data_IF_039093416210
#
_entry.id   IF_039093416210
#
_cell.length_a   1.000
_cell.length_b   1.000
_cell.length_c   1.000
_cell.angle_alpha   90.00
_cell.angle_beta   90.00
_cell.angle_gamma   90.00
#
_symmetry.space_group_name_H-M   'P 1'
#
loop_
_entity.id
_entity.type
_entity.pdbx_description
1 polymer ?
#
# COMPACT_ATOMS: atom_id res chain seq x y z
N UNK A 1 -46.38 -60.25 -28.00
CA UNK A 1 -45.84 -59.31 -29.44
C UNK A 1 -46.49 -58.19 -29.54
N UNK A 2 -46.86 -56.90 -28.76
CA UNK A 2 -45.73 -55.42 -28.86
C UNK A 2 -45.90 -55.50 -30.30
N UNK A 3 -46.74 -53.89 -30.29
CA UNK A 3 -46.04 -52.85 -31.35
C UNK A 3 -46.71 -51.56 -30.46
N UNK A 4 -45.65 -50.64 -30.73
CA UNK A 4 -45.64 -49.85 -30.03
C UNK A 4 -46.11 -48.12 -30.26
N UNK A 5 -47.28 -47.70 -29.51
CA UNK A 5 -47.22 -46.56 -29.63
C UNK A 5 -46.06 -44.91 -29.49
N UNK A 6 -45.89 -44.76 -30.77
CA UNK A 6 -45.13 -43.49 -31.23
C UNK A 6 -45.62 -42.16 -30.67
N UNK A 7 -45.27 -41.37 -28.98
CA UNK A 7 -45.23 -39.99 -28.82
C UNK A 7 -44.07 -39.41 -29.69
N UNK A 8 -44.68 -37.95 -30.24
CA UNK A 8 -43.68 -36.84 -30.90
C UNK A 8 -42.97 -36.59 -29.60
N UNK A 9 -41.70 -35.85 -29.09
CA UNK A 9 -40.79 -35.37 -28.40
C UNK A 9 -40.59 -33.55 -28.76
N UNK A 10 -40.73 -33.18 -27.59
CA UNK A 10 -40.89 -31.73 -27.65
C UNK A 10 -39.48 -31.57 -27.06
N UNK A 11 -39.07 -29.76 -28.34
CA UNK A 11 -38.16 -29.92 -28.75
C UNK A 11 -37.38 -28.39 -27.77
N UNK A 12 -38.25 -28.11 -26.59
CA UNK A 12 -37.85 -27.20 -25.75
C UNK A 12 -37.64 -27.33 -24.35
N UNK A 13 -36.39 -28.13 -24.02
CA UNK A 13 -35.77 -28.22 -22.60
C UNK A 13 -34.92 -27.39 -22.39
N UNK A 14 -34.65 -25.63 -21.68
CA UNK A 14 -34.10 -25.08 -21.58
C UNK A 14 -32.84 -25.47 -20.28
N UNK A 15 -31.88 -26.31 -20.28
CA UNK A 15 -31.09 -26.64 -18.57
C UNK A 15 -30.83 -25.45 -17.49
N UNK A 16 -31.24 -25.64 -16.83
CA UNK A 16 -31.45 -25.31 -15.41
C UNK A 16 -29.86 -24.75 -15.12
N UNK A 17 -29.92 -23.70 -14.86
CA UNK A 17 -28.65 -23.16 -14.26
C UNK A 17 -28.23 -23.64 -13.12
N UNK A 18 -27.27 -24.79 -12.80
CA UNK A 18 -26.74 -24.91 -11.40
C UNK A 18 -26.02 -23.97 -10.56
N UNK A 19 -26.82 -23.19 -9.71
CA UNK A 19 -26.31 -22.26 -8.89
C UNK A 19 -25.07 -23.03 -7.72
N UNK A 20 -24.15 -23.20 -7.97
CA UNK A 20 -23.08 -23.85 -7.04
C UNK A 20 -21.56 -23.42 -7.52
N UNK A 21 -21.01 -22.65 -7.34
CA UNK A 21 -19.71 -22.12 -7.46
C UNK A 21 -18.47 -21.24 -7.92
N UNK A 22 -19.26 -19.95 -6.45
CA UNK A 22 -18.29 -18.91 -6.36
C UNK A 22 -18.91 -18.60 -4.78
N UNK A 23 -17.75 -19.24 -3.95
CA UNK A 23 -17.02 -18.90 -2.74
C UNK A 23 -16.32 -19.66 -2.01
N UNK A 24 -15.59 -21.02 -2.78
CA UNK A 24 -14.93 -21.97 -2.69
C UNK A 24 -12.89 -21.36 -2.30
N UNK A 25 -12.78 -19.99 -3.55
CA UNK A 25 -11.43 -19.49 -3.33
C UNK A 25 -11.16 -18.32 -2.42
N UNK A 26 -12.59 -17.51 -1.94
CA UNK A 26 -11.52 -16.83 -0.78
C UNK A 26 -11.92 -17.16 0.18
N UNK A 27 -12.87 -18.29 1.14
CA UNK A 27 -12.95 -19.11 1.72
C UNK A 27 -11.66 -20.03 2.54
N UNK A 28 -10.71 -20.94 1.18
CA UNK A 28 -9.80 -21.49 1.65
C UNK A 28 -8.65 -20.60 1.49
N UNK A 29 -8.20 -19.71 1.05
CA UNK A 29 -7.06 -18.54 1.22
C UNK A 29 -7.46 -18.13 2.21
N UNK A 30 -8.43 -17.42 2.85
CA UNK A 30 -8.56 -16.86 4.02
C UNK A 30 -8.64 -17.79 5.45
N UNK A 31 -9.30 -19.16 5.34
CA UNK A 31 -8.66 -20.48 6.37
C UNK A 31 -6.86 -20.62 6.77
N UNK A 32 -6.46 -20.32 5.36
CA UNK A 32 -4.92 -20.75 5.24
C UNK A 32 -4.39 -19.78 6.33
N UNK A 33 -4.89 -18.70 5.66
CA UNK A 33 -4.42 -17.25 6.65
C UNK A 33 -4.56 -17.56 7.95
N UNK A 34 -5.60 -17.99 8.65
CA UNK A 34 -5.93 -18.29 9.72
C UNK A 34 -5.74 -19.58 10.87
N UNK A 35 -4.91 -20.14 9.79
CA UNK A 35 -3.94 -21.42 10.77
C UNK A 35 -3.04 -21.19 11.92
N UNK A 36 -2.82 -21.87 13.02
CA UNK A 36 -1.91 -21.60 14.19
C UNK A 36 -0.80 -21.33 13.69
N UNK A 37 0.16 -22.39 13.12
CA UNK A 37 1.93 -21.57 13.03
C UNK A 37 1.60 -19.76 12.94
N UNK A 38 0.66 -19.44 12.39
CA UNK A 38 0.34 -18.14 11.60
C UNK A 38 0.13 -16.32 11.93
N UNK A 39 -0.31 -17.29 13.59
CA UNK A 39 -1.75 -16.54 14.28
C UNK A 39 -0.09 -15.82 15.41
N UNK A 40 0.90 -16.26 16.09
CA UNK A 40 1.67 -15.56 16.85
C UNK A 40 2.72 -14.52 16.05
N UNK A 41 3.17 -14.72 15.08
CA UNK A 41 3.81 -13.73 14.23
C UNK A 41 3.11 -13.83 13.14
N UNK A 42 2.41 -12.84 12.33
CA UNK A 42 1.58 -12.99 11.13
C UNK A 42 2.50 -12.28 10.27
N UNK A 43 3.15 -11.28 10.44
CA UNK A 43 4.43 -10.65 9.63
C UNK A 43 5.15 -11.94 8.77
N UNK A 44 6.04 -12.01 10.45
CA UNK A 44 7.13 -13.73 9.85
C UNK A 44 6.46 -14.72 9.50
N UNK A 45 5.22 -15.09 9.34
CA UNK A 45 5.02 -16.40 8.95
C UNK A 45 4.89 -16.62 7.69
N UNK A 46 3.87 -15.18 7.40
CA UNK A 46 3.82 -14.94 5.78
C UNK A 46 5.11 -14.48 5.15
N UNK A 47 5.89 -13.92 5.54
CA UNK A 47 6.91 -13.58 4.68
C UNK A 47 7.90 -15.06 4.96
N UNK A 48 8.13 -15.73 5.85
CA UNK A 48 8.43 -17.04 5.92
C UNK A 48 8.18 -17.92 5.11
N UNK A 49 6.71 -18.40 4.92
CA UNK A 49 5.91 -18.89 3.81
C UNK A 49 6.50 -18.59 2.89
N UNK A 50 6.08 -17.25 2.27
CA UNK A 50 6.38 -16.90 0.94
C UNK A 50 7.98 -16.94 0.32
N UNK A 51 8.48 -16.72 1.67
CA UNK A 51 10.27 -16.68 1.80
C UNK A 51 10.83 -17.93 1.69
N UNK A 52 10.14 -18.72 2.08
CA UNK A 52 10.44 -20.24 2.02
C UNK A 52 10.01 -21.03 1.16
N UNK A 53 9.29 -20.37 -0.18
CA UNK A 53 8.71 -20.75 -0.94
C UNK A 53 9.32 -20.26 -2.23
N UNK A 54 10.48 -18.98 -2.02
CA UNK A 54 11.15 -18.43 -3.01
C UNK A 54 12.71 -18.55 -2.14
N UNK A 55 13.15 -19.54 -1.52
CA UNK A 55 14.18 -19.85 -1.41
C UNK A 55 14.46 -21.14 -1.83
N UNK A 56 13.18 -22.06 -2.41
CA UNK A 56 13.42 -23.01 -2.82
C UNK A 56 13.52 -23.23 -4.26
N UNK A 57 13.20 -21.79 -4.63
CA UNK A 57 13.17 -21.58 -6.47
C UNK A 57 14.29 -20.70 -6.59
N UNK A 58 15.29 -20.45 -5.98
CA UNK A 58 16.56 -19.74 -5.86
C UNK A 58 17.59 -20.18 -5.58
N UNK A 59 17.73 -21.10 -5.13
CA UNK A 59 19.09 -22.28 -5.20
C UNK A 59 19.94 -22.97 -6.44
N UNK A 60 19.69 -21.99 -7.48
CA UNK A 60 20.54 -22.21 -9.05
C UNK A 60 20.86 -20.68 -8.90
N UNK A 61 21.79 -19.94 -8.91
CA UNK A 61 22.84 -18.75 -9.46
C UNK A 61 23.63 -18.32 -8.22
N UNK A 62 25.07 -18.02 -8.45
CA UNK A 62 25.87 -18.12 -6.68
C UNK A 62 26.54 -16.72 -7.99
N UNK A 63 27.13 -15.78 -7.23
CA UNK A 63 28.67 -14.71 -7.30
C UNK A 63 28.34 -13.46 -7.88
N UNK A 64 29.05 -12.83 -7.58
CA UNK A 64 29.25 -11.50 -8.21
C UNK A 64 29.38 -9.87 -6.67
N UNK A 65 30.62 -9.85 -6.69
CA UNK A 65 30.62 -8.49 -5.31
C UNK A 65 30.76 -7.20 -6.37
N UNK A 66 30.24 -6.18 -5.54
CA UNK A 66 30.75 -4.68 -5.64
C UNK A 66 30.82 -3.90 -4.31
N UNK A 67 31.60 -2.67 -3.81
CA UNK A 67 31.85 -2.12 -2.94
C UNK A 67 31.16 -0.90 -2.65
N UNK A 68 31.42 -0.15 -1.64
CA UNK A 68 30.20 0.33 -0.81
C UNK A 68 30.43 2.21 -0.80
N UNK A 69 29.39 2.84 -1.44
CA UNK A 69 29.36 4.21 -1.16
C UNK A 69 29.23 4.42 -0.31
N UNK A 70 30.02 5.55 1.05
CA UNK A 70 29.65 5.92 1.76
C UNK A 70 29.15 7.68 1.35
N UNK A 71 28.35 8.38 1.57
CA UNK A 71 28.40 9.90 1.54
C UNK A 71 26.90 10.49 2.02
N UNK A 72 26.65 11.03 3.04
CA UNK A 72 26.23 11.92 3.50
C UNK A 72 24.78 12.84 2.63
N UNK A 73 23.63 13.02 3.86
CA UNK A 73 22.78 13.33 3.67
C UNK A 73 22.82 15.09 3.28
N UNK A 74 22.92 16.05 2.51
CA UNK A 74 22.01 17.12 1.89
C UNK A 74 22.35 18.14 0.87
N UNK A 75 21.07 18.12 -0.05
CA UNK A 75 20.97 19.15 -0.73
C UNK A 75 21.81 18.90 -2.13
N UNK A 76 21.18 18.81 -3.57
CA UNK A 76 21.57 19.12 -4.29
C UNK A 76 21.64 17.76 -6.10
N UNK A 77 21.60 16.27 -5.22
CA UNK A 77 21.78 15.85 -6.01
C UNK A 77 20.51 15.37 -6.52
N UNK A 78 20.82 15.26 -8.04
CA UNK A 78 19.51 15.07 -9.41
C UNK A 78 18.89 13.70 -8.61
N UNK A 79 17.70 13.76 -7.90
CA UNK A 79 17.00 12.53 -7.26
C UNK A 79 16.52 11.51 -7.96
N UNK A 80 16.70 11.68 -9.59
CA UNK A 80 16.43 10.97 -10.44
C UNK A 80 14.68 10.76 -10.77
N UNK A 81 14.29 11.63 -10.13
CA UNK A 81 12.72 11.95 -10.02
C UNK A 81 12.69 12.88 -11.34
N UNK A 82 10.93 12.83 -11.74
CA UNK A 82 10.91 13.60 -13.26
C UNK A 82 10.33 14.61 -12.43
N UNK A 83 11.12 15.99 -12.91
CA UNK A 83 10.61 17.42 -12.90
C UNK A 83 9.43 17.98 -13.15
N UNK A 84 8.63 16.69 -14.25
CA UNK A 84 7.25 16.98 -15.08
C UNK A 84 5.90 16.25 -14.28
N UNK A 85 4.54 17.04 -13.83
CA UNK A 85 3.80 16.36 -13.11
C UNK A 85 2.77 15.68 -14.23
N UNK A 86 3.45 15.82 -15.24
CA UNK A 86 2.50 14.89 -16.52
C UNK A 86 3.22 13.43 -16.50
N UNK A 87 4.85 13.40 -16.01
CA UNK A 87 5.20 11.80 -15.95
C UNK A 87 4.42 10.86 -14.97
N UNK A 88 4.47 9.62 -15.77
CA UNK A 88 3.09 8.63 -14.85
C UNK A 88 3.63 8.34 -13.47
N UNK A 89 2.66 8.00 -12.46
CA UNK A 89 3.32 7.96 -11.64
C UNK A 89 4.17 6.75 -10.89
N UNK A 90 4.28 5.98 -11.88
CA UNK A 90 5.58 4.81 -11.98
C UNK A 90 6.86 5.02 -12.01
N UNK A 91 7.08 6.54 -12.22
CA UNK A 91 8.02 7.08 -12.94
C UNK A 91 8.70 7.66 -11.07
N UNK A 92 7.96 7.91 -10.35
CA UNK A 92 8.05 8.75 -8.53
C UNK A 92 8.64 7.50 -7.81
N UNK A 93 8.38 6.40 -8.24
CA UNK A 93 8.97 4.94 -7.40
C UNK A 93 9.95 5.40 -6.61
N UNK A 94 10.16 5.63 -5.39
CA UNK A 94 11.27 5.76 -4.57
C UNK A 94 11.91 4.58 -4.65
N UNK A 95 13.48 4.97 -5.26
CA UNK A 95 14.37 3.54 -5.79
C UNK A 95 15.33 2.86 -3.89
N UNK A 96 15.22 2.73 -2.93
CA UNK A 96 16.15 2.34 -1.75
C UNK A 96 16.16 1.41 -1.27
N UNK A 97 16.91 0.18 -0.62
CA UNK A 97 16.70 -0.77 0.09
C UNK A 97 16.86 -0.39 1.83
N UNK A 98 16.70 -1.24 2.69
CA UNK A 98 17.34 -1.23 3.79
C UNK A 98 18.71 -1.92 4.05
N UNK A 99 19.64 -1.57 4.74
CA UNK A 99 20.77 -2.73 5.88
C UNK A 99 19.96 -3.04 6.78
N UNK A 100 18.75 -2.92 7.06
CA UNK A 100 18.09 -3.63 8.40
C UNK A 100 16.68 -3.52 8.23
N UNK A 101 15.58 -4.53 8.70
CA UNK A 101 14.11 -4.62 8.68
C UNK A 101 13.63 -3.53 9.91
N UNK A 102 14.64 -2.94 10.76
CA UNK A 102 13.95 -2.38 12.26
C UNK A 102 13.87 -0.96 11.73
N UNK A 103 12.90 -0.87 11.55
CA UNK A 103 11.68 0.57 11.54
C UNK A 103 11.50 0.93 12.97
N UNK A 104 11.47 0.84 13.82
CA UNK A 104 10.98 0.83 15.19
C UNK A 104 10.92 2.74 15.12
N UNK A 105 10.26 3.14 14.91
CA UNK A 105 10.05 4.73 15.21
C UNK A 105 11.05 5.59 16.55
N UNK A 106 11.37 6.39 16.71
CA UNK A 106 12.57 7.32 17.53
C UNK A 106 11.57 8.88 17.44
N UNK A 107 10.48 9.24 18.16
CA UNK A 107 9.68 10.23 17.85
C UNK A 107 10.74 11.16 18.01
N UNK A 108 12.03 11.40 19.24
CA UNK A 108 13.05 12.22 19.72
C UNK A 108 14.07 12.47 18.58
N UNK A 109 13.84 12.12 17.46
CA UNK A 109 14.69 12.02 15.97
C UNK A 109 14.24 12.85 14.68
N UNK A 110 12.68 12.52 15.15
CA UNK A 110 12.11 12.88 14.10
C UNK A 110 12.37 14.50 13.16
N UNK A 111 12.78 14.38 12.23
CA UNK A 111 12.82 15.85 11.49
C UNK A 111 11.59 16.85 11.96
N UNK A 112 11.74 18.42 12.19
CA UNK A 112 10.89 19.02 11.64
C UNK A 112 10.17 19.05 10.54
N UNK A 113 9.11 19.13 10.21
CA UNK A 113 8.34 19.51 8.71
C UNK A 113 8.23 21.47 8.30
N UNK A 114 7.47 21.90 7.45
CA UNK A 114 7.33 22.56 7.33
C UNK A 114 5.82 23.08 7.45
N UNK A 115 5.19 23.95 7.98
CA UNK A 115 3.57 23.84 7.81
C UNK A 115 3.21 22.74 6.94
N UNK A 116 3.41 23.17 5.76
CA UNK A 116 2.26 22.63 4.53
C UNK A 116 2.51 21.42 4.39
N UNK A 117 3.85 20.75 4.46
CA UNK A 117 4.19 19.19 4.86
C UNK A 117 3.67 18.66 6.12
N UNK A 118 3.48 18.82 7.17
CA UNK A 118 3.04 18.66 8.52
C UNK A 118 1.30 19.01 8.34
N UNK A 119 1.16 19.82 7.60
CA UNK A 119 -0.86 19.37 7.13
C UNK A 119 -0.90 18.09 6.00
N UNK A 120 0.06 17.96 4.97
CA UNK A 120 0.05 16.02 4.78
C UNK A 120 -0.32 15.10 5.75
N UNK A 121 1.07 15.34 6.60
CA UNK A 121 1.08 14.29 6.85
C UNK A 121 -0.01 14.02 8.35
N UNK A 122 0.49 15.24 9.05
CA UNK A 122 0.18 14.68 10.44
C UNK A 122 -1.44 15.22 11.18
N UNK A 123 -2.03 14.20 12.27
CA UNK A 123 -2.94 14.04 12.77
C UNK A 123 -3.07 15.12 14.22
N UNK A 124 -3.43 16.59 13.97
CA UNK A 124 -3.20 16.65 15.98
C UNK A 124 -4.43 16.60 16.49
N UNK A 125 -4.20 15.69 17.63
CA UNK A 125 -5.23 15.75 18.90
C UNK A 125 -3.74 16.00 20.14
N UNK A 126 -4.54 17.79 20.14
CA UNK A 126 -4.74 18.16 21.18
C UNK A 126 -5.75 18.59 21.30
N UNK A 127 -6.52 17.37 22.72
CA UNK A 127 -7.23 17.69 22.97
C UNK A 127 -6.63 18.41 24.85
N UNK A 128 -6.77 20.12 24.18
CA UNK A 128 -7.15 20.63 24.90
C UNK A 128 -8.28 21.30 25.41
N UNK A 129 -9.21 20.62 26.62
CA UNK A 129 -10.79 21.05 27.07
C UNK A 129 -10.06 22.78 27.33
N UNK A 130 -10.84 23.88 25.82
CA UNK A 130 -11.32 24.69 26.17
C UNK A 130 -11.82 25.80 24.60
N UNK A 131 -11.75 24.98 23.85
CA UNK A 131 -12.12 25.81 22.69
C UNK A 131 -13.27 25.08 21.58
N UNK A 132 -14.50 24.35 22.37
CA UNK A 132 -15.77 23.56 21.97
C UNK A 132 -16.47 24.94 21.37
N UNK A 133 -16.23 25.59 21.04
CA UNK A 133 -17.80 26.68 21.09
C UNK A 133 -17.70 27.35 19.49
N UNK A 134 -16.42 28.12 19.07
CA UNK A 134 -16.89 28.82 17.63
C UNK A 134 -15.51 28.97 17.05
N UNK A 135 -15.35 27.30 16.65
CA UNK A 135 -14.52 27.50 15.17
C UNK A 135 -14.54 26.10 14.22
N UNK A 136 -15.12 25.92 13.31
CA UNK A 136 -14.75 25.02 12.14
C UNK A 136 -13.71 25.17 12.11
N UNK A 137 -12.89 25.26 12.68
CA UNK A 137 -11.62 24.68 12.55
C UNK A 137 -11.19 22.99 11.77
N UNK A 138 -11.18 22.76 10.40
CA UNK A 138 -11.15 22.12 9.47
C UNK A 138 -9.50 21.77 9.29
N UNK A 139 -8.93 21.57 10.90
CA UNK A 139 -7.61 20.58 10.92
C UNK A 139 -8.09 19.72 9.85
N UNK A 140 -7.01 19.49 8.15
CA UNK A 140 -7.32 18.49 7.82
C UNK A 140 -6.01 16.91 7.81
N UNK A 141 -6.26 16.85 8.42
CA UNK A 141 -5.18 15.44 8.72
C UNK A 141 -5.23 14.25 7.36
N UNK A 142 -4.22 14.27 6.58
CA UNK A 142 -4.30 13.65 5.69
C UNK A 142 -3.59 11.91 5.95
N UNK A 143 -2.08 11.72 5.59
CA UNK A 143 -2.12 10.52 5.42
C UNK A 143 -1.61 9.50 6.50
N UNK A 144 -1.47 9.99 7.97
CA UNK A 144 -1.87 9.09 9.44
C UNK A 144 -3.05 9.24 9.25
N UNK A 145 -4.02 9.26 8.95
CA UNK A 145 -5.24 9.38 9.02
C UNK A 145 -5.88 8.53 8.68
N UNK A 146 -5.47 8.27 7.27
CA UNK A 146 -5.79 6.90 6.74
C UNK A 146 -5.36 6.08 7.36
N UNK A 147 -4.01 4.99 7.38
CA UNK A 147 -3.78 4.34 8.31
C UNK A 147 -4.76 3.84 9.60
N UNK A 148 -5.01 5.00 10.12
CA UNK A 148 -6.12 5.36 11.32
C UNK A 148 -7.42 4.96 10.87
N UNK A 149 -7.71 3.98 9.88
CA UNK A 149 -8.85 4.12 9.31
C UNK A 149 -10.06 5.09 9.47
N UNK A 150 -9.34 6.21 8.88
CA UNK A 150 -10.34 7.51 8.65
C UNK A 150 -10.15 8.27 7.12
N UNK A 151 -10.82 7.06 5.93
CA UNK A 151 -10.66 7.17 4.94
C UNK A 151 -11.77 8.49 4.51
N UNK A 152 -11.30 9.64 3.69
CA UNK A 152 -12.42 10.63 3.45
C UNK A 152 -12.18 11.03 1.85
N UNK A 153 -12.58 11.94 0.84
CA UNK A 153 -12.96 12.10 -0.61
C UNK A 153 -11.53 13.21 -0.15
N UNK A 154 -11.83 14.03 0.62
CA UNK A 154 -10.51 15.32 0.48
C UNK A 154 -9.23 14.92 0.82
N UNK A 155 -9.38 13.49 1.80
CA UNK A 155 -7.72 12.71 1.99
C UNK A 155 -7.26 12.25 0.64
N UNK A 156 -8.43 11.30 -0.16
CA UNK A 156 -7.50 10.27 -0.71
C UNK A 156 -7.64 11.35 -2.00
N UNK A 157 -7.90 12.57 -2.13
CA UNK A 157 -7.83 13.90 -3.09
C UNK A 157 -6.19 13.98 -2.92
N UNK A 158 -5.66 14.02 -2.10
CA UNK A 158 -4.03 13.78 -1.91
C UNK A 158 -3.08 13.21 -2.51
N UNK A 159 -3.92 12.27 -3.69
CA UNK A 159 -3.11 11.82 -4.57
C UNK A 159 -3.66 12.27 -5.78
N UNK A 160 -2.47 12.00 -6.84
CA UNK A 160 -3.08 12.28 -8.43
C UNK A 160 -3.82 11.20 -8.76
N UNK A 161 -4.29 11.31 -9.85
CA UNK A 161 -5.37 10.54 -10.48
C UNK A 161 -4.23 9.77 -10.89
N UNK A 162 -3.46 9.60 -11.53
CA UNK A 162 -2.51 8.19 -11.62
C UNK A 162 -1.16 8.09 -10.30
N UNK A 163 -1.86 8.08 -9.36
CA UNK A 163 -0.61 8.01 -8.35
C UNK A 163 -0.58 6.15 -8.26
N UNK A 164 0.92 5.71 -7.65
CA UNK A 164 0.70 4.52 -7.56
C UNK A 164 0.95 4.78 -5.67
N UNK A 165 -0.11 3.62 -5.29
CA UNK A 165 -0.17 2.98 -3.77
C UNK A 165 0.79 1.63 -3.31
N UNK A 166 1.60 1.25 -3.02
CA UNK A 166 2.43 -0.50 -3.24
C UNK A 166 2.84 -0.24 -2.18
N UNK A 167 2.08 -1.27 -1.44
CA UNK A 167 2.60 -2.35 -0.03
C UNK A 167 2.34 -3.26 -0.02
N UNK A 168 2.72 -4.40 0.95
CA UNK A 168 3.47 -5.71 1.04
C UNK A 168 1.91 -6.61 0.74
N UNK A 169 0.61 -6.04 0.23
CA UNK A 169 -0.58 -6.65 0.34
C UNK A 169 -1.52 -6.20 -1.28
N UNK A 170 -0.80 -4.81 -1.83
CA UNK A 170 -1.13 -3.91 -2.71
C UNK A 170 -0.27 -3.40 -3.88
N UNK A 171 -0.86 -3.30 -4.71
CA UNK A 171 -0.48 -2.64 -5.73
C UNK A 171 -1.51 -1.74 -6.70
N UNK A 172 -1.38 -0.88 -6.28
CA UNK A 172 -2.84 0.11 -7.15
C UNK A 172 -2.04 1.16 -7.82
N UNK A 173 -2.94 1.18 -9.11
CA UNK A 173 -1.50 1.96 -10.20
C UNK A 173 -3.05 3.14 -10.37
N UNK A 174 -3.90 3.28 -9.74
CA UNK A 174 -4.49 4.86 -10.34
C UNK A 174 -5.15 5.11 -8.23
N UNK A 175 -5.92 6.32 -9.15
CA UNK A 175 -6.42 6.77 -7.52
C UNK A 175 -8.25 6.15 -6.68
N UNK A 176 -8.07 5.65 -7.90
CA UNK A 176 -9.42 4.84 -7.85
C UNK A 176 -9.28 3.54 -6.80
N UNK A 177 -8.16 2.78 -7.19
CA UNK A 177 -8.09 1.53 -6.72
C UNK A 177 -7.11 1.93 -5.77
N UNK A 178 -6.60 2.93 -5.54
CA UNK A 178 -5.95 3.17 -4.51
C UNK A 178 -6.84 3.90 -2.83
N UNK A 179 -8.17 4.55 -3.64
CA UNK A 179 -9.35 4.86 -2.87
C UNK A 179 -9.99 3.61 -2.73
N UNK A 180 -10.12 2.34 -3.04
CA UNK A 180 -10.96 1.22 -2.65
C UNK A 180 -9.89 0.48 -1.49
N UNK A 181 -8.83 0.63 -1.67
CA UNK A 181 -8.28 0.08 -0.52
C UNK A 181 -8.46 0.88 0.96
N UNK A 182 -8.23 2.37 0.60
CA UNK A 182 -8.33 2.94 2.19
C UNK A 182 -9.77 2.97 2.44
N UNK A 183 -10.39 3.11 1.95
CA UNK A 183 -12.56 3.15 2.04
C UNK A 183 -12.90 1.72 2.82
N UNK A 184 -11.78 0.48 2.25
CA UNK A 184 -11.77 -0.69 2.91
C UNK A 184 -11.38 -1.18 4.20
N UNK A 185 -10.33 -0.42 4.41
CA UNK A 185 -9.48 -0.94 6.28
C UNK A 185 -10.33 -0.54 6.84
N UNK A 186 -11.47 0.09 7.38
CA UNK A 186 -12.57 0.15 8.43
C UNK A 186 -13.44 -0.56 8.63
N UNK A 187 -13.95 -1.50 7.71
CA UNK A 187 -14.46 -2.94 7.45
C UNK A 187 -14.23 -3.93 8.23
N UNK A 188 -12.44 -3.88 7.47
CA UNK A 188 -11.33 -5.03 8.02
C UNK A 188 -11.05 -5.04 9.47
N UNK A 189 -11.08 -3.46 10.10
CA UNK A 189 -10.44 -3.40 11.07
C UNK A 189 -11.58 -2.77 12.05
N UNK A 190 -11.62 -2.93 13.37
CA UNK A 190 -12.49 -2.58 14.48
C UNK A 190 -11.67 -1.48 15.03
N UNK A 191 -10.38 -1.53 15.28
CA UNK A 191 -9.53 -0.05 15.96
C UNK A 191 -8.48 -0.18 14.82
N UNK A 192 -8.08 1.08 14.88
CA UNK A 192 -6.18 1.38 14.13
C UNK A 192 -5.55 2.24 15.10
N UNK A 193 -4.65 1.98 15.45
CA UNK A 193 -3.98 2.62 16.32
C UNK A 193 -2.39 3.50 16.09
N UNK A 194 -2.61 4.48 15.74
CA UNK A 194 -0.74 5.11 15.00
C UNK A 194 -0.12 4.97 16.45
N UNK A 195 0.66 3.99 17.04
CA UNK A 195 1.55 4.25 18.06
C UNK A 195 2.59 5.34 17.92
N UNK A 196 3.50 5.30 17.11
CA UNK A 196 4.53 6.40 16.26
C UNK A 196 5.11 6.45 15.35
N UNK A 197 5.51 7.68 14.88
CA UNK A 197 6.10 7.54 13.71
C UNK A 197 7.31 8.62 13.79
N UNK A 198 8.59 8.24 13.14
CA UNK A 198 9.97 9.46 12.94
C UNK A 198 9.82 9.59 11.45
N UNK A 199 10.01 11.35 11.56
CA UNK A 199 10.32 11.69 9.93
C UNK A 199 11.73 11.69 9.95
N UNK A 200 12.51 10.98 8.83
CA UNK A 200 13.98 10.51 8.77
C UNK A 200 14.01 11.36 7.43
N UNK A 201 13.42 11.51 6.53
CA UNK A 201 13.73 12.48 5.04
C UNK A 201 12.17 13.80 4.89
N UNK A 202 12.83 14.71 4.57
CA UNK A 202 12.04 15.74 3.79
C UNK A 202 12.60 16.77 2.88
N UNK A 203 12.73 16.67 1.89
CA UNK A 203 13.22 17.11 0.45
C UNK A 203 12.06 17.27 -0.38
N UNK A 204 12.43 18.17 -1.33
CA UNK A 204 11.77 18.96 -2.85
C UNK A 204 11.05 17.68 -3.02
N UNK A 205 11.32 16.22 -3.35
CA UNK A 205 11.00 15.41 -3.85
C UNK A 205 9.61 14.29 -2.83
N UNK A 206 10.24 14.57 -1.88
CA UNK A 206 10.06 13.05 -0.84
C UNK A 206 9.60 13.61 0.44
N UNK A 207 9.01 12.90 1.20
CA UNK A 207 8.60 12.93 2.56
C UNK A 207 8.85 11.25 3.21
N UNK A 208 9.64 10.96 3.64
CA UNK A 208 9.94 9.75 4.47
C UNK A 208 9.50 9.80 5.45
N UNK A 209 9.36 8.29 6.19
CA UNK A 209 8.99 8.31 7.61
C UNK A 209 8.92 7.09 8.09
N UNK A 210 9.57 6.31 9.68
CA UNK A 210 9.44 5.61 10.21
C UNK A 210 7.71 5.42 10.26
N UNK A 211 6.98 4.47 10.68
CA UNK A 211 5.38 3.97 11.49
C UNK A 211 5.56 2.89 11.46
N UNK A 212 4.96 3.25 13.25
CA UNK A 212 4.14 1.86 13.93
C UNK A 212 2.64 2.04 13.76
N UNK A 213 2.27 1.26 13.48
CA UNK A 213 0.16 1.02 13.22
C UNK A 213 0.19 -0.54 14.20
N UNK A 214 -0.69 -0.16 14.81
CA UNK A 214 -1.29 -1.11 15.24
C UNK A 214 -3.34 -1.68 14.77
N UNK A 215 -3.16 -2.25 14.13
CA UNK A 215 -4.62 -2.93 13.94
C UNK A 215 -5.39 -4.48 14.38
N UNK A 216 -6.57 -3.45 14.96
CA UNK A 216 -7.90 -4.71 15.62
C UNK A 216 -8.54 -5.08 14.72
N UNK A 217 -8.73 -6.84 14.30
CA UNK A 217 -9.38 -6.77 13.50
C UNK A 217 -11.23 -7.00 13.91
N UNK A 218 -11.80 -6.81 13.08
CA UNK A 218 -13.31 -6.49 13.24
C UNK A 218 -13.83 -8.05 13.92
N UNK A 219 -13.70 -9.08 13.45
CA UNK A 219 -14.08 -10.15 13.31
C UNK A 219 -13.59 -11.44 14.57
N UNK A 220 -11.95 -11.04 14.49
CA UNK A 220 -11.14 -11.68 15.32
C UNK A 220 -10.38 -10.69 15.92
N UNK A 221 -10.56 -11.47 18.04
CA UNK A 221 -10.04 -10.34 18.74
C UNK A 221 -8.61 -10.22 18.86
N UNK A 222 -7.63 -10.25 17.30
CA UNK A 222 -6.66 -10.23 17.53
C UNK A 222 -6.06 -8.43 17.04
N UNK A 223 -5.05 -8.32 17.30
CA UNK A 223 -4.35 -6.87 17.32
C UNK A 223 -3.04 -7.12 16.30
N UNK A 224 -2.90 -6.62 15.23
CA UNK A 224 -1.21 -6.57 14.23
C UNK A 224 -0.39 -5.39 14.82
N UNK A 225 0.64 -5.95 15.08
CA UNK A 225 1.20 -4.58 15.34
C UNK A 225 2.70 -4.07 14.18
N UNK A 226 2.53 -3.52 13.57
CA UNK A 226 4.10 -3.03 12.13
C UNK A 226 4.37 -1.97 12.18
N UNK A 227 5.55 -2.61 12.15
CA UNK A 227 6.79 -1.20 11.52
C UNK A 227 6.76 -1.31 10.47
N UNK A 228 7.11 0.14 9.80
CA UNK A 228 7.50 0.04 8.12
C UNK A 228 8.10 1.22 7.89
N UNK A 229 8.80 1.69 6.74
CA UNK A 229 8.83 2.69 6.26
C UNK A 229 7.89 2.99 5.03
N UNK A 230 8.26 4.37 5.23
CA UNK A 230 6.39 4.96 4.64
C UNK A 230 7.42 5.81 4.10
N UNK A 231 7.46 6.01 2.14
CA UNK A 231 7.92 7.20 1.63
C UNK A 231 7.02 7.11 0.58
N UNK A 232 7.02 9.31 0.37
CA UNK A 232 5.48 9.75 -0.25
C UNK A 232 6.32 10.60 -1.36
N UNK A 233 6.44 10.29 -2.42
CA UNK A 233 7.38 11.05 -3.89
C UNK A 233 5.79 12.04 -3.67
N UNK A 234 6.16 13.12 -4.05
CA UNK A 234 5.49 14.36 -4.37
C UNK A 234 5.67 14.86 -5.40
N UNK A 235 4.20 15.44 -5.77
CA UNK A 235 3.84 16.05 -7.17
C UNK A 235 4.73 16.74 -7.65
N UNK A 236 5.25 17.15 -8.51
CA UNK A 236 5.91 18.15 -8.55
C UNK A 236 5.03 19.60 -9.03
N UNK A 237 3.95 19.48 -9.53
CA UNK A 237 2.87 21.13 -10.00
C UNK A 237 2.50 21.61 -8.41
N UNK A 238 2.47 20.23 -7.45
CA UNK A 238 1.92 21.05 -5.80
C UNK A 238 2.75 20.79 -5.03
N UNK A 239 4.05 20.59 -5.01
CA UNK A 239 4.71 20.00 -3.76
C UNK A 239 4.75 21.42 -2.93
N UNK A 240 5.26 22.70 -3.68
CA UNK A 240 5.14 23.82 -3.33
C UNK A 240 3.18 24.83 -2.58
N UNK A 241 2.43 24.05 -3.20
CA UNK A 241 1.00 24.40 -2.55
C UNK A 241 0.39 24.29 -1.24
N UNK A 242 -0.35 24.51 -0.39
CA UNK A 242 -1.26 24.62 -0.39
C UNK A 242 -1.56 23.24 0.00
N UNK A 243 -2.52 22.64 -1.31
CA UNK A 243 -2.91 21.37 -1.21
C UNK A 243 -1.62 20.56 -2.13
N UNK A 244 -0.62 20.39 -1.38
CA UNK A 244 -0.12 19.04 -2.13
C UNK A 244 -0.22 17.87 -2.44
N UNK A 245 -0.23 17.20 -3.19
CA UNK A 245 -0.04 15.67 -3.80
C UNK A 245 0.67 14.62 -3.95
N UNK A 246 0.38 13.57 -4.08
CA UNK A 246 1.25 12.34 -3.55
C UNK A 246 1.61 11.99 -5.47
N UNK A 247 2.50 11.28 -5.83
CA UNK A 247 2.66 10.68 -7.28
C UNK A 247 2.91 9.40 -6.61
N UNK A 248 3.75 8.66 -5.78
CA UNK A 248 3.76 7.42 -5.24
C UNK A 248 3.92 7.09 -3.91
N UNK A 249 2.98 6.27 -3.29
CA UNK A 249 3.02 6.15 -1.89
C UNK A 249 3.51 4.28 -1.40
N UNK A 250 4.70 4.42 -1.19
CA UNK A 250 5.55 3.06 -0.77
C UNK A 250 5.59 2.88 0.52
N UNK A 251 4.81 1.69 1.47
CA UNK A 251 4.78 1.04 2.66
C UNK A 251 5.89 0.18 2.70
N UNK A 252 7.42 0.02 2.81
CA UNK A 252 8.31 -1.35 2.81
C UNK A 252 8.31 -1.79 4.41
N UNK A 253 7.72 -2.86 4.50
CA UNK A 253 8.20 -3.82 5.09
C UNK A 253 9.23 -4.68 5.85
N UNK A 254 10.01 -5.43 4.33
CA UNK A 254 10.75 -5.88 4.87
C UNK A 254 12.17 -5.34 2.99
N UNK A 255 13.25 -5.81 2.50
CA UNK A 255 13.96 -5.60 1.68
C UNK A 255 13.90 -6.02 0.22
N UNK A 256 12.50 -6.59 0.41
CA UNK A 256 12.10 -7.86 -0.83
C UNK A 256 10.73 -7.18 -1.66
N UNK A 257 9.99 -6.29 -1.12
CA UNK A 257 8.96 -5.38 -1.10
C UNK A 257 9.11 -4.77 -2.67
N UNK A 258 10.61 -4.71 -3.36
CA UNK A 258 10.64 -3.60 -4.46
C UNK A 258 11.03 -4.53 -5.77
N UNK A 259 10.91 -6.36 -5.76
CA UNK A 259 11.17 -6.87 -6.84
C UNK A 259 9.96 -6.42 -8.02
N UNK A 260 8.89 -6.21 -8.03
CA UNK A 260 7.66 -6.62 -8.69
C UNK A 260 7.34 -7.74 -9.38
N UNK A 261 7.70 -8.67 -8.72
CA UNK A 261 7.63 -10.31 -9.67
C UNK A 261 7.30 -10.85 -9.20
N UNK A 262 6.86 -12.18 -9.53
CA UNK A 262 6.21 -12.94 -9.23
C UNK A 262 4.79 -13.76 -9.21
N UNK A 263 4.36 -14.19 -8.63
CA UNK A 263 2.78 -14.68 -8.25
C UNK A 263 2.56 -13.77 -7.17
N UNK A 264 3.08 -13.26 -6.16
CA UNK A 264 3.02 -12.63 -5.31
C UNK A 264 2.29 -11.17 -5.42
N UNK A 265 2.98 -10.29 -6.67
CA UNK A 265 3.15 -9.06 -7.34
C UNK A 265 1.83 -9.03 -7.75
N UNK A 266 1.20 -10.33 -8.78
CA UNK A 266 0.17 -10.70 -9.75
C UNK A 266 -0.82 -10.57 -8.50
N UNK A 267 -1.08 -11.53 -7.56
CA UNK A 267 -1.83 -11.38 -6.54
C UNK A 267 -2.29 -10.07 -5.78
N UNK A 268 -0.92 -8.99 -5.49
CA UNK A 268 -1.26 -8.05 -5.18
C UNK A 268 -2.16 -7.18 -6.36
N UNK A 269 -1.76 -6.99 -7.49
CA UNK A 269 -2.24 -6.15 -8.63
C UNK A 269 -4.01 -6.53 -8.83
N UNK A 270 -4.24 -8.12 -9.16
CA UNK A 270 -5.37 -8.45 -8.88
C UNK A 270 -6.45 -8.60 -7.63
N UNK A 271 -5.76 -8.24 -6.32
CA UNK A 271 -6.13 -7.68 -5.19
C UNK A 271 -6.97 -6.71 -4.72
N UNK A 272 -5.93 -5.75 -5.54
CA UNK A 272 -6.44 -3.73 -5.87
C UNK A 272 -7.86 -3.99 -7.30
N UNK A 273 -7.16 -4.50 -8.05
CA UNK A 273 -8.41 -4.35 -9.52
C UNK A 273 -10.16 -4.90 -8.91
N UNK A 274 -9.49 -5.98 -7.97
CA UNK A 274 -10.78 -6.96 -7.53
C UNK A 274 -11.53 -5.89 -6.10
N UNK A 275 -11.22 -5.66 -5.36
CA UNK A 275 -11.42 -5.24 -3.90
C UNK A 275 -12.26 -3.70 -4.18
N UNK A 276 -12.27 -2.70 -5.05
CA UNK A 276 -12.67 -1.36 -5.85
C UNK A 276 -14.20 -1.80 -6.13
N UNK A 277 -14.28 -3.19 -7.23
CA UNK A 277 -15.77 -4.02 -7.18
C UNK A 277 -16.32 -4.17 -6.53
N UNK A 278 -15.88 -4.68 -5.11
CA UNK A 278 -17.03 -5.33 -3.99
C UNK A 278 -17.45 -4.27 -2.79
N UNK A 279 -16.29 -3.14 -3.05
CA UNK A 279 -16.58 -2.36 -2.10
C UNK A 279 -18.13 -1.35 -1.83
N UNK A 280 -19.05 -1.65 -1.55
CA UNK A 280 -20.04 -0.90 -0.89
C UNK A 280 -19.74 0.74 -0.59
N UNK A 281 -18.89 1.60 -0.88
CA UNK A 281 -18.63 2.91 -0.42
C UNK A 281 -19.16 3.95 -1.38
N UNK A 282 -19.84 5.12 -1.42
CA UNK A 282 -20.66 6.15 -2.23
C UNK A 282 -19.69 6.86 -2.52
N UNK A 283 -18.70 7.32 -1.27
CA UNK A 283 -17.44 8.01 -1.54
C UNK A 283 -16.43 7.48 -2.87
N UNK A 284 -16.40 6.29 -3.23
CA UNK A 284 -15.46 5.64 -4.31
C UNK A 284 -16.18 6.34 -5.60
N UNK A 285 -17.47 6.73 -5.95
CA UNK A 285 -17.82 7.37 -7.21
C UNK A 285 -17.20 8.84 -7.52
N UNK A 286 -16.80 9.24 -6.47
CA UNK A 286 -15.67 10.74 -6.62
C UNK A 286 -14.38 10.44 -7.35
N UNK A 287 -13.85 9.29 -7.54
CA UNK A 287 -13.07 8.49 -8.04
C UNK A 287 -12.76 7.38 -9.43
N UNK A 288 -14.02 7.28 -9.77
CA UNK A 288 -14.41 6.44 -10.89
C UNK A 288 -13.88 6.89 -12.08
N UNK A 289 -13.77 8.17 -12.42
CA UNK A 289 -13.12 9.06 -13.51
C UNK A 289 -11.25 8.61 -13.60
N UNK A 290 -10.98 8.61 -12.35
CA UNK A 290 -9.60 7.97 -12.57
C UNK A 290 -9.23 6.39 -12.45
N UNK A 291 -10.04 5.77 -12.95
CA UNK A 291 -10.16 4.22 -13.52
C UNK A 291 -9.33 4.63 -15.07
N UNK A 292 -7.82 3.77 -14.74
CA UNK A 292 -6.84 3.31 -15.76
C UNK A 292 -6.45 4.56 -16.25
N UNK A 293 -6.15 5.60 -15.26
CA UNK A 293 -5.22 6.84 -15.45
C UNK A 293 -3.59 6.58 -14.93
N UNK A 294 -3.44 5.51 -14.90
CA UNK A 294 -1.96 4.59 -15.28
C UNK A 294 -1.26 4.98 -16.71
N UNK A 295 -0.43 5.38 -16.56
CA UNK A 295 0.30 6.08 -17.93
C UNK A 295 1.56 4.87 -18.65
N UNK A 296 1.90 4.27 -17.42
CA UNK A 296 2.85 2.90 -17.38
C UNK A 296 2.46 1.58 -17.15
N UNK A 297 3.03 0.31 -17.81
CA UNK A 297 2.95 -0.68 -17.09
C UNK A 297 4.11 -0.47 -15.45
N UNK A 298 3.82 -1.36 -14.83
CA UNK A 298 4.53 -1.36 -13.24
C UNK A 298 6.16 -1.65 -13.65
N UNK A 299 7.15 -0.54 -13.40
CA UNK A 299 8.38 -1.11 -14.07
C UNK A 299 8.90 -2.29 -12.97
N UNK A 300 9.46 -3.10 -13.84
CA UNK A 300 10.21 -4.10 -13.29
C UNK A 300 12.02 -4.12 -12.91
N UNK A 301 12.36 -4.41 -11.97
CA UNK A 301 13.71 -4.57 -12.09
C UNK A 301 14.73 -5.58 -11.23
N UNK A 302 14.13 -7.03 -11.43
CA UNK A 302 14.85 -7.99 -11.45
C UNK A 302 14.43 -7.89 -9.35
N UNK A 303 16.12 -8.53 -9.17
CA UNK A 303 15.49 -8.77 -7.90
C UNK A 303 15.39 -8.00 -6.82
N UNK A 304 14.88 -6.52 -7.10
CA UNK A 304 14.88 -5.60 -6.47
C UNK A 304 15.40 -5.20 -5.09
N UNK A 305 17.16 -5.61 -5.54
CA UNK A 305 18.11 -5.09 -5.28
C UNK A 305 19.04 -4.37 -5.13
N UNK A 306 20.30 -4.00 -4.91
CA UNK A 306 21.36 -3.22 -5.19
C UNK A 306 21.57 -3.77 -7.32
N UNK A 307 21.63 -4.97 -7.07
CA UNK A 307 21.32 -5.99 -8.51
C UNK A 307 20.61 -4.85 -9.69
N UNK A 308 19.58 -4.90 -8.89
CA UNK A 308 18.28 -4.01 -9.46
C UNK A 308 18.30 -2.86 -9.82
N UNK A 309 19.14 -2.02 -9.41
CA UNK A 309 19.39 -0.37 -8.90
C UNK A 309 18.46 -0.05 -7.83
N UNK A 310 18.23 -0.17 -6.89
CA UNK A 310 17.71 -0.30 -5.33
C UNK A 310 19.14 -0.40 -4.34
N UNK A 311 19.74 1.19 -4.39
CA UNK A 311 20.58 1.03 -3.24
C UNK A 311 19.97 1.37 -2.23
N UNK A 312 21.33 0.51 -1.21
CA UNK A 312 21.25 0.20 0.28
C UNK A 312 20.98 1.60 0.62
N UNK A 313 20.70 2.14 1.95
CA UNK A 313 20.48 3.00 2.77
C UNK A 313 20.13 2.23 4.42
N UNK A 314 21.05 2.94 5.32
CA UNK A 314 21.31 2.58 6.84
C UNK A 314 20.05 3.65 7.07
N UNK A 315 19.27 3.00 7.33
CA UNK A 315 17.84 4.43 8.26
C UNK A 315 18.20 3.47 10.09
N UNK A 316 19.12 3.33 10.48
CA UNK A 316 19.44 3.00 11.93
C UNK A 316 19.81 4.39 12.44
N UNK A 317 20.78 4.74 11.53
CA UNK A 317 21.73 6.20 11.85
C UNK A 317 20.62 7.87 11.54
N UNK A 318 20.06 7.58 10.80
CA UNK A 318 18.52 8.95 10.69
C UNK A 318 17.80 9.17 11.65
#
# INVERSE_FOLDING_TARGET
>A
MSHNQIRPENPYSVPAATSGSRSKLLSTNFKYFLSKPAITHPQKALTVQLHNAQQRSNMSSSAGQGAPMTGDIATNANSGFPKDSNAPGEQFEPRQTATSEDYEPDPSKSLKLSPQRQALLYHHTSYTRLTFILNHMTNSFHIIALYSCQPTVQRVKRYTADCVYDDQFVYANDRYKMAGQWFALPKLFKASINESYQIIRSDDDMIQFKNKQSWTFRLIPKTATITGLVSLSLDPASKDTNFMQIKYHKDQANEKDYSHEGLGFSFKKWQADNVVKHMDAPELKEFEADKDANKEEVRRYGTGTEEGNAPKRDFTKA
#
